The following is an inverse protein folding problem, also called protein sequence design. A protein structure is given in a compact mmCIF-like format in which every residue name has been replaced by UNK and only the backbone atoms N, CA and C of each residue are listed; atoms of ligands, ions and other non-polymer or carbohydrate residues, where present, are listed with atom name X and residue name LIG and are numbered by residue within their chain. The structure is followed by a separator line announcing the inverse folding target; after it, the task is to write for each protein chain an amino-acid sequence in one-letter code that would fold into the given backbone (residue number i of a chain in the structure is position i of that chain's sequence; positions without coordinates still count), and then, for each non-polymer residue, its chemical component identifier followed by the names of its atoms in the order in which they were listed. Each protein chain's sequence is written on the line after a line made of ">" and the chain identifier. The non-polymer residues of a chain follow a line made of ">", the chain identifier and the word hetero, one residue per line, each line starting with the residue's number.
data_IF_293179061939
#
_entry.id   IF_293179061939
#
_cell.length_a   1.000
_cell.length_b   1.000
_cell.length_c   1.000
_cell.angle_alpha   90.00
_cell.angle_beta   90.00
_cell.angle_gamma   90.00
#
_symmetry.space_group_name_H-M   'P 1'
#
loop_
_entity.id
_entity.type
_entity.pdbx_description
1 polymer ?
#
# COMPACT_ATOMS: atom_id res chain seq x y z
N UNK A 1 22.67 11.82 14.68
CA UNK A 1 21.92 12.52 14.05
C UNK A 1 21.76 13.48 13.94
N UNK A 2 22.08 14.57 13.53
CA UNK A 2 21.97 16.02 13.75
C UNK A 2 20.55 16.64 13.66
N UNK A 3 20.31 17.63 15.01
CA UNK A 3 19.08 17.75 15.00
C UNK A 3 18.82 18.69 13.35
N UNK A 4 19.90 19.31 12.86
CA UNK A 4 19.37 19.95 11.01
C UNK A 4 19.21 18.78 10.52
N UNK A 5 19.25 17.37 10.60
CA UNK A 5 18.86 16.66 9.48
C UNK A 5 17.52 16.30 9.78
N UNK A 6 16.99 15.94 11.10
CA UNK A 6 15.59 16.06 11.55
C UNK A 6 14.25 17.22 11.13
N UNK A 7 14.90 18.37 11.03
CA UNK A 7 14.30 19.78 10.57
C UNK A 7 14.02 19.37 9.32
N UNK A 8 15.04 19.40 8.32
CA UNK A 8 15.25 19.32 6.71
C UNK A 8 14.04 18.34 6.27
N UNK A 9 14.19 16.68 7.20
CA UNK A 9 13.33 15.84 6.93
C UNK A 9 11.98 15.74 7.09
N UNK A 10 11.53 17.23 8.16
CA UNK A 10 10.29 17.40 8.28
C UNK A 10 9.77 18.09 7.20
N UNK A 11 10.72 18.98 6.58
CA UNK A 11 10.32 19.96 6.12
C UNK A 11 9.86 19.22 4.37
N UNK A 12 10.84 18.38 4.00
CA UNK A 12 10.50 17.44 3.08
C UNK A 12 9.03 16.59 2.99
N UNK A 13 8.88 15.86 3.81
CA UNK A 13 7.94 15.41 4.82
C UNK A 13 6.43 16.22 4.09
N UNK A 14 6.62 17.90 4.07
CA UNK A 14 5.53 18.74 4.19
C UNK A 14 5.23 18.55 2.45
N UNK A 15 5.82 18.01 1.66
CA UNK A 15 5.53 18.29 0.38
C UNK A 15 4.51 16.94 0.05
N UNK A 16 3.84 16.76 -0.26
CA UNK A 16 2.27 16.02 -0.58
C UNK A 16 2.92 14.77 -1.70
N UNK A 17 3.29 13.49 -1.62
CA UNK A 17 3.83 12.78 -2.60
C UNK A 17 2.86 12.65 -3.67
N UNK A 18 3.51 13.21 -4.81
CA UNK A 18 2.32 12.44 -6.20
C UNK A 18 2.65 10.81 -6.44
N UNK A 19 1.90 10.43 -6.56
CA UNK A 19 1.29 8.65 -6.88
C UNK A 19 1.63 8.83 -7.91
N UNK A 20 2.37 7.67 -8.43
CA UNK A 20 2.12 7.12 -9.87
C UNK A 20 2.61 5.69 -9.95
N UNK A 21 2.18 5.17 -11.20
CA UNK A 21 2.29 3.44 -11.52
C UNK A 21 3.27 3.13 -11.11
N UNK A 22 4.46 3.95 -11.47
CA UNK A 22 6.21 3.00 -10.63
C UNK A 22 6.26 3.35 -9.11
N UNK A 23 5.47 4.28 -8.28
CA UNK A 23 5.46 4.00 -7.06
C UNK A 23 5.06 3.14 -6.59
N UNK A 24 3.71 3.14 -7.20
CA UNK A 24 2.44 2.14 -6.79
C UNK A 24 2.94 0.48 -6.50
N UNK A 25 3.84 0.32 -7.48
CA UNK A 25 4.74 -1.47 -7.52
C UNK A 25 5.80 -1.06 -6.35
N UNK A 26 6.21 0.02 -6.28
CA UNK A 26 7.15 -0.07 -4.99
C UNK A 26 6.51 0.14 -3.76
N UNK A 27 5.38 0.72 -3.45
CA UNK A 27 4.36 0.75 -2.14
C UNK A 27 4.18 -1.01 -2.19
N UNK A 28 3.46 -1.81 -3.40
CA UNK A 28 2.62 -3.01 -3.19
C UNK A 28 3.68 -3.76 -2.92
N UNK A 29 5.73 -3.74 -3.09
CA UNK A 29 6.30 -4.94 -3.11
C UNK A 29 6.49 -4.15 -1.38
N UNK A 30 6.75 -2.98 -0.87
CA UNK A 30 7.41 -3.17 0.69
C UNK A 30 6.36 -3.32 1.17
N UNK A 31 4.79 -2.96 0.90
CA UNK A 31 3.58 -3.88 1.83
C UNK A 31 3.77 -5.25 1.74
N UNK A 32 4.20 -6.37 0.47
CA UNK A 32 4.89 -7.70 0.72
C UNK A 32 5.65 -7.93 1.27
N UNK A 33 6.79 -7.49 1.40
CA UNK A 33 8.08 -7.49 1.82
C UNK A 33 7.75 -7.49 3.62
N UNK A 34 7.12 -6.52 3.97
CA UNK A 34 7.27 -6.38 5.22
C UNK A 34 5.67 -6.91 5.78
N UNK A 35 5.41 -7.40 5.07
CA UNK A 35 3.86 -8.70 5.12
C UNK A 35 2.76 -8.08 6.57
N UNK A 36 2.18 -6.96 6.13
CA UNK A 36 1.54 -6.40 7.11
C UNK A 36 0.19 -6.05 6.90
N UNK A 37 -0.53 -7.07 5.66
CA UNK A 37 -1.68 -7.64 5.65
C UNK A 37 -1.86 -9.00 6.07
N UNK A 38 -0.70 -9.77 6.36
CA UNK A 38 -0.94 -11.04 7.13
C UNK A 38 -1.32 -10.41 9.05
N UNK A 39 -1.15 -9.71 9.56
CA UNK A 39 -1.47 -8.87 10.31
C UNK A 39 -3.37 -8.64 10.96
N UNK A 40 -3.10 -8.78 12.24
CA UNK A 40 -4.73 -8.70 12.69
C UNK A 40 -4.88 -7.06 12.59
N UNK A 41 -6.25 -6.34 11.56
CA UNK A 41 -6.45 -5.25 11.62
C UNK A 41 -6.48 -4.58 13.32
N UNK A 42 -5.88 -3.68 12.92
CA UNK A 42 -5.86 -2.63 14.08
C UNK A 42 -5.28 -3.12 15.11
N UNK A 43 -4.34 -3.81 14.98
CA UNK A 43 -3.14 -4.43 15.89
C UNK A 43 -2.28 -3.05 15.85
N UNK A 44 -1.10 -3.23 17.16
CA UNK A 44 -0.26 -2.38 17.12
C UNK A 44 1.17 -2.69 16.44
N UNK A 45 1.33 -3.87 16.48
CA UNK A 45 1.80 -4.50 15.15
C UNK A 45 1.73 -4.38 13.36
N UNK A 46 0.48 -4.28 13.01
CA UNK A 46 0.20 -3.60 12.15
C UNK A 46 0.16 -2.38 11.64
N UNK A 47 0.16 -1.56 12.71
CA UNK A 47 0.36 0.05 12.91
C UNK A 47 1.66 0.46 12.66
N UNK A 48 2.29 -0.19 13.11
CA UNK A 48 4.37 -0.64 12.90
C UNK A 48 4.88 -0.59 11.97
N UNK A 49 4.55 -1.67 11.44
CA UNK A 49 4.78 -2.30 10.03
C UNK A 49 3.87 -0.95 8.85
N UNK A 50 2.95 -0.19 8.76
CA UNK A 50 2.54 0.79 8.21
C UNK A 50 3.67 2.11 8.40
N UNK A 51 4.45 2.16 9.65
CA UNK A 51 5.80 3.11 9.69
C UNK A 51 7.15 2.48 8.99
N UNK A 52 7.00 0.99 9.16
CA UNK A 52 8.75 0.90 8.51
C UNK A 52 8.31 1.02 6.88
N UNK A 53 7.48 0.55 6.11
CA UNK A 53 6.82 0.85 5.05
C UNK A 53 7.14 2.29 4.74
N UNK A 54 6.44 3.43 5.33
CA UNK A 54 6.71 4.83 5.24
C UNK A 54 8.46 5.14 5.19
N UNK A 55 8.76 4.74 6.35
CA UNK A 55 10.48 4.94 6.45
C UNK A 55 11.52 4.62 5.07
N UNK A 56 11.05 3.16 4.89
CA UNK A 56 11.58 2.44 3.84
C UNK A 56 11.21 3.14 2.75
N UNK A 57 10.10 3.69 2.06
CA UNK A 57 9.57 4.60 1.34
C UNK A 57 10.37 5.78 1.07
N UNK A 58 10.32 6.38 2.43
CA UNK A 58 11.29 7.59 2.74
C UNK A 58 12.52 7.58 2.46
N UNK A 59 13.47 6.00 2.81
CA UNK A 59 15.07 5.93 2.83
C UNK A 59 15.43 6.29 0.97
N UNK A 60 14.19 5.79 -0.15
CA UNK A 60 14.62 5.90 -1.02
C UNK A 60 14.45 7.33 -2.02
N UNK A 61 14.16 8.14 -0.96
CA UNK A 61 14.37 9.41 -1.62
C UNK A 61 12.71 10.38 -1.43
N UNK A 62 11.73 9.32 -1.18
CA UNK A 62 10.28 9.99 -1.55
C UNK A 62 9.71 10.00 -0.27
N UNK A 63 9.70 11.18 0.21
CA UNK A 63 9.08 11.50 1.79
C UNK A 63 7.54 11.36 1.67
N UNK A 64 7.03 10.61 2.62
CA UNK A 64 5.71 10.25 3.06
C UNK A 64 5.74 9.60 4.30
N UNK A 65 4.42 9.33 5.10
CA UNK A 65 3.75 9.47 6.07
C UNK A 65 2.83 7.93 6.27
N UNK A 66 3.13 7.20 6.99
CA UNK A 66 2.82 6.03 7.43
C UNK A 66 1.06 6.29 6.91
N UNK A 67 0.42 6.96 7.48
CA UNK A 67 -1.13 7.20 6.97
C UNK A 67 -0.80 7.50 5.67
N UNK A 68 0.06 8.50 4.88
CA UNK A 68 -0.35 8.52 3.35
C UNK A 68 -0.17 7.29 2.59
N UNK A 69 1.03 6.65 2.77
CA UNK A 69 0.80 4.89 2.44
C UNK A 69 -0.16 4.42 2.69
N UNK A 70 -0.92 4.12 3.67
CA UNK A 70 -2.02 3.74 4.03
C UNK A 70 -3.10 3.64 3.90
N UNK A 71 -3.48 5.17 3.13
CA UNK A 71 -4.56 5.82 2.63
C UNK A 71 -4.40 5.22 1.22
N UNK A 72 -3.65 5.53 0.82
CA UNK A 72 -3.42 5.53 -0.70
C UNK A 72 -3.49 4.10 -0.87
N UNK A 73 -2.75 3.07 -0.16
CA UNK A 73 -3.12 1.21 -0.66
C UNK A 73 -4.96 1.23 -0.59
N UNK A 74 -5.63 1.79 0.43
CA UNK A 74 -6.84 1.64 0.92
C UNK A 74 -7.73 2.24 -0.48
N UNK A 75 -7.06 3.08 -1.23
CA UNK A 75 -7.79 3.74 -2.36
C UNK A 75 -7.66 2.89 -3.33
N UNK A 76 -6.58 2.23 -4.21
CA UNK A 76 -5.78 1.44 -4.59
C UNK A 76 -6.70 0.20 -4.43
N UNK A 77 -6.81 -0.75 -3.44
CA UNK A 77 -7.56 -1.65 -2.97
C UNK A 77 -9.25 -1.47 -3.71
N UNK A 78 -9.85 -0.41 -2.85
CA UNK A 78 -10.91 -0.12 -3.21
C UNK A 78 -11.62 -0.26 -4.83
N UNK A 79 -10.69 0.65 -5.21
CA UNK A 79 -10.48 0.56 -7.29
C UNK A 79 -10.57 -0.56 -7.55
N UNK A 80 -9.68 -1.53 -7.01
CA UNK A 80 -9.82 -2.89 -8.00
C UNK A 80 -11.02 -3.77 -7.74
N UNK A 81 -11.04 -3.85 -6.58
CA UNK A 81 -12.14 -4.62 -5.92
C UNK A 81 -13.96 -4.49 -6.62
N UNK A 82 -14.19 -2.59 -7.27
CA UNK A 82 -15.19 -2.04 -7.72
C UNK A 82 -15.03 -2.50 -9.25
N UNK A 83 -13.39 -2.77 -9.83
CA UNK A 83 -13.23 -3.02 -11.13
C UNK A 83 -13.56 -4.69 -10.90
N UNK A 84 -13.56 -5.36 -10.55
CA UNK A 84 -13.29 -6.98 -10.66
C UNK A 84 -15.22 -7.01 -10.66
N UNK A 85 -15.62 -6.25 -9.29
CA UNK A 85 -16.83 -6.66 -9.67
C UNK A 85 -18.23 -6.12 -10.73
N UNK A 86 -17.51 -4.86 -11.26
CA UNK A 86 -18.33 -4.89 -12.79
C UNK A 86 -17.69 -5.38 -13.64
N UNK A 87 -16.59 -6.41 -13.92
CA UNK A 87 -16.21 -7.21 -14.83
C UNK A 87 -17.23 -7.86 -14.64
N UNK A 88 -17.17 -9.02 -13.61
CA UNK A 88 -17.89 -9.71 -12.89
C UNK A 88 -19.18 -9.86 -13.42
N UNK A 89 -20.19 -8.91 -13.68
CA UNK A 89 -21.45 -8.49 -13.93
C UNK A 89 -21.74 -8.44 -14.99
N UNK A 90 -20.51 -7.59 -15.89
CA UNK A 90 -20.69 -7.11 -17.32
C UNK A 90 -20.43 -8.12 -18.27
N UNK A 91 -19.66 -9.04 -17.92
CA UNK A 91 -19.24 -10.01 -19.00
C UNK A 91 -18.68 -11.38 -19.04
N UNK A 92 -18.90 -12.50 -19.51
CA UNK A 92 -18.27 -14.06 -19.19
C UNK A 92 -17.04 -14.04 -20.40
N UNK A 93 -16.59 -12.72 -20.69
CA UNK A 93 -15.84 -12.84 -21.49
C UNK A 93 -14.76 -12.56 -21.08
N UNK A 94 -13.08 -13.32 -21.31
CA UNK A 94 -11.85 -13.13 -20.50
C UNK A 94 -11.42 -11.98 -20.03
N UNK A 95 -11.31 -11.72 -18.60
CA UNK A 95 -10.40 -10.67 -18.15
C UNK A 95 -9.41 -9.97 -18.78
N UNK A 96 -8.81 -9.15 -18.72
CA UNK A 96 -7.51 -8.56 -19.34
C UNK A 96 -6.55 -8.77 -18.23
N UNK A 97 -5.09 -9.02 -18.84
CA UNK A 97 -4.06 -9.74 -18.48
C UNK A 97 -3.79 -8.41 -17.11
N UNK A 98 -3.49 -9.20 -15.79
CA UNK A 98 -2.96 -8.17 -14.70
C UNK A 98 -1.72 -7.93 -14.97
N UNK A 99 -1.69 -6.67 -14.45
CA UNK A 99 -0.10 -5.83 -14.32
C UNK A 99 0.43 -6.07 -13.26
N UNK A 100 1.61 -6.40 -12.92
CA UNK A 100 2.45 -6.86 -12.14
C UNK A 100 2.16 -6.47 -10.83
N UNK A 101 1.51 -4.74 -11.07
CA UNK A 101 0.94 -4.53 -9.73
C UNK A 101 -0.76 -4.41 -9.47
N UNK A 102 -1.47 -4.82 -10.08
CA UNK A 102 -2.35 -5.45 -9.83
C UNK A 102 -2.76 -7.21 -9.58
N UNK A 103 -1.92 -7.70 -9.88
CA UNK A 103 -1.34 -8.91 -9.24
C UNK A 103 -0.95 -8.88 -7.97
N UNK A 104 -0.12 -8.20 -7.54
CA UNK A 104 0.21 -7.63 -6.63
C UNK A 104 -0.98 -7.28 -5.50
N UNK A 105 -1.49 -6.43 -5.87
CA UNK A 105 -2.39 -6.09 -5.19
C UNK A 105 -3.66 -7.29 -4.76
N UNK A 106 -4.17 -7.87 -5.53
CA UNK A 106 -4.52 -8.85 -6.01
C UNK A 106 -4.53 -9.87 -4.63
N UNK A 107 -3.19 -10.50 -4.55
CA UNK A 107 -2.85 -11.08 -3.56
C UNK A 107 -3.13 -10.91 -2.04
N UNK A 108 -2.17 -9.19 -1.79
CA UNK A 108 -2.40 -8.66 -0.72
C UNK A 108 -4.00 -8.48 -0.34
N UNK A 109 -4.62 -8.23 -1.00
CA UNK A 109 -6.31 -8.02 -1.05
C UNK A 109 -6.88 -9.48 -0.28
N UNK A 110 -6.37 -10.53 -1.14
CA UNK A 110 -7.00 -11.82 -0.40
C UNK A 110 -6.28 -12.18 0.53
N UNK A 111 -4.43 -12.11 0.89
CA UNK A 111 -4.05 -12.17 2.54
C UNK A 111 -5.03 -11.21 3.28
N UNK A 112 -5.40 -10.45 3.26
CA UNK A 112 -5.92 -9.38 4.46
C UNK A 112 -7.57 -9.95 4.62
N UNK A 113 -8.21 -10.75 3.12
CA UNK A 113 -9.29 -10.93 3.39
C UNK A 113 -9.32 -12.56 4.51
N UNK A 114 -8.19 -13.36 3.98
CA UNK A 114 -8.09 -14.28 4.55
C UNK A 114 -7.94 -14.32 6.23
N UNK A 115 -7.11 -13.20 6.45
CA UNK A 115 -6.34 -12.71 7.82
C UNK A 115 -7.85 -11.97 8.64
N UNK A 116 -8.62 -11.03 8.00
CA UNK A 116 -10.18 -10.87 8.43
C UNK A 116 -11.25 -11.78 8.78
N UNK A 117 -11.29 -13.11 7.65
CA UNK A 117 -11.65 -13.88 8.35
C UNK A 117 -11.37 -14.98 9.75
N UNK A 118 -10.03 -15.12 10.22
CA UNK A 118 -9.68 -15.81 11.39
C UNK A 118 -10.03 -15.02 12.73
N UNK A 119 -10.56 -13.80 12.53
CA UNK A 119 -10.94 -13.01 14.18
C UNK A 119 -12.09 -13.23 14.37
#
# INVERSE_FOLDING_TARGET
>A
MSVLQLEENKKSLKKSMVWSKAKDLILLKEIAAEGVMSNKPRSRERGMQWQRIADNITALGQGVTSRAVRDHYNVMAKKYRARMAQEERSTGEGGAELTEAESLLEELIHIEREMERQI
#
